data_IF_225286749575
#
_entry.id   IF_225286749575
#
_cell.length_a   1.000
_cell.length_b   1.000
_cell.length_c   1.000
_cell.angle_alpha   90.00
_cell.angle_beta   90.00
_cell.angle_gamma   90.00
#
_symmetry.space_group_name_H-M   'P 1'
#
loop_
_entity.id
_entity.type
_entity.pdbx_description
1 polymer ?
#
# COMPACT_ATOMS: atom_id res chain seq x y z
N UNK A 1 16.57 -4.76 12.97
CA UNK A 1 15.90 -4.99 13.83
C UNK A 1 14.41 -4.69 13.31
N UNK A 2 13.66 -5.56 13.45
CA UNK A 2 12.52 -5.17 12.67
C UNK A 2 11.45 -4.45 13.33
N UNK A 3 10.44 -3.60 12.74
CA UNK A 3 9.92 -2.49 14.06
C UNK A 3 8.24 -3.28 13.35
N UNK A 4 7.61 -3.62 15.14
CA UNK A 4 5.97 -4.58 14.65
C UNK A 4 5.45 -3.19 14.76
N UNK A 5 4.42 -3.57 14.19
CA UNK A 5 3.10 -2.61 14.65
C UNK A 5 2.06 -3.86 15.29
N UNK A 6 1.77 -3.65 16.47
CA UNK A 6 0.88 -4.11 17.20
C UNK A 6 -0.59 -4.36 16.52
N UNK A 7 -0.92 -5.60 16.14
CA UNK A 7 -2.51 -5.36 15.79
C UNK A 7 -3.94 -4.56 16.78
N UNK A 8 -3.29 -5.15 18.51
CA UNK A 8 -4.26 -4.47 19.30
C UNK A 8 -4.35 -2.94 18.85
N UNK A 9 -2.93 -2.55 18.56
CA UNK A 9 -2.51 -0.64 18.88
C UNK A 9 -3.50 -0.39 17.86
N UNK A 10 -3.12 -1.18 16.27
CA UNK A 10 -3.32 -0.52 15.17
C UNK A 10 -4.96 -0.36 15.22
N UNK A 11 -5.94 -1.66 15.77
CA UNK A 11 -7.52 -1.58 15.73
C UNK A 11 -8.05 -0.37 17.00
N UNK A 12 -7.38 -0.10 18.00
CA UNK A 12 -7.80 1.05 18.91
C UNK A 12 -7.58 2.11 18.23
N UNK A 13 -6.23 2.84 17.35
CA UNK A 13 -6.25 3.80 16.72
C UNK A 13 -7.31 4.18 15.45
N UNK A 14 -7.44 2.82 15.17
CA UNK A 14 -8.32 3.34 13.85
C UNK A 14 -9.48 3.30 14.68
N UNK A 15 -10.13 2.55 15.37
CA UNK A 15 -11.37 3.05 16.39
C UNK A 15 -11.51 4.76 16.65
N UNK A 16 -10.59 4.93 16.85
CA UNK A 16 -10.47 6.49 17.61
C UNK A 16 -10.51 6.84 16.07
N UNK A 17 -9.94 6.63 14.75
CA UNK A 17 -9.85 7.41 14.04
C UNK A 17 -11.57 7.60 13.43
N UNK A 18 -11.57 6.30 13.19
CA UNK A 18 -13.27 6.30 12.64
C UNK A 18 -14.50 7.47 13.99
N UNK A 19 -13.96 7.17 14.89
CA UNK A 19 -15.00 8.10 15.71
C UNK A 19 -14.59 9.73 15.56
N UNK A 20 -13.40 10.03 14.89
CA UNK A 20 -13.40 11.64 15.25
C UNK A 20 -12.67 11.72 13.55
N UNK A 21 -13.41 10.93 12.48
CA UNK A 21 -13.57 11.20 10.94
C UNK A 21 -12.41 11.44 10.36
N UNK A 22 -11.05 11.17 10.80
CA UNK A 22 -10.10 11.35 9.99
C UNK A 22 -9.25 10.24 10.62
N UNK A 23 -7.91 9.61 10.17
CA UNK A 23 -6.95 9.35 10.65
C UNK A 23 -5.81 9.51 11.98
N UNK A 24 -6.45 9.10 12.56
CA UNK A 24 -5.12 10.01 14.03
C UNK A 24 -3.48 10.27 13.75
N UNK A 25 -3.16 10.78 14.08
CA UNK A 25 -1.60 11.05 13.75
C UNK A 25 -0.70 9.59 14.43
N UNK A 26 -1.38 8.83 15.43
CA UNK A 26 -0.48 7.74 15.81
C UNK A 26 -0.93 6.63 14.22
N UNK A 27 -2.17 6.49 14.18
CA UNK A 27 -2.64 5.81 13.08
C UNK A 27 -1.70 6.00 11.53
N UNK A 28 -1.32 6.98 11.46
CA UNK A 28 -0.94 7.19 10.03
C UNK A 28 0.76 6.87 10.27
N UNK A 29 1.46 7.10 11.76
CA UNK A 29 2.86 6.66 11.66
C UNK A 29 2.70 5.21 12.06
N UNK A 30 1.54 4.35 12.41
CA UNK A 30 1.61 3.10 12.64
C UNK A 30 1.80 2.69 10.66
N UNK A 31 0.61 3.14 10.10
CA UNK A 31 0.35 2.57 8.90
C UNK A 31 1.67 3.07 8.05
N UNK A 32 2.63 3.89 8.13
CA UNK A 32 3.51 4.79 7.64
C UNK A 32 5.04 3.04 7.91
N UNK A 33 4.95 2.84 8.97
CA UNK A 33 5.77 1.82 9.64
C UNK A 33 5.73 0.58 8.81
N UNK A 34 3.93 -0.01 8.73
CA UNK A 34 3.79 -0.79 7.70
C UNK A 34 4.08 -1.07 6.19
N UNK A 35 3.96 0.43 5.87
CA UNK A 35 3.99 0.56 4.42
C UNK A 35 5.40 0.44 3.87
N UNK A 36 6.67 1.12 5.28
CA UNK A 36 7.61 0.82 5.30
C UNK A 36 7.95 -0.69 5.15
N UNK A 37 7.73 -1.72 5.57
CA UNK A 37 7.74 -2.90 6.04
C UNK A 37 7.61 -4.04 4.77
N UNK A 38 6.36 -3.49 4.54
CA UNK A 38 5.78 -4.76 3.19
C UNK A 38 6.39 -4.07 1.89
N UNK A 39 6.73 -2.76 2.08
CA UNK A 39 7.63 -2.49 0.54
C UNK A 39 8.47 -3.24 0.37
N UNK A 40 9.03 -3.83 1.19
CA UNK A 40 10.29 -4.73 0.95
C UNK A 40 10.14 -5.81 0.31
N UNK A 41 9.04 -6.74 0.28
CA UNK A 41 8.46 -7.70 -0.17
C UNK A 41 8.76 -7.51 -2.04
N UNK A 42 8.89 -6.60 -2.44
CA UNK A 42 8.82 -6.08 -4.15
C UNK A 42 10.56 -5.65 -3.98
N UNK A 43 10.75 -6.00 -5.31
CA UNK A 43 12.11 -5.44 -5.99
C UNK A 43 12.27 -4.31 -6.81
N UNK A 44 13.45 -3.49 -6.30
CA UNK A 44 13.00 -2.35 -7.01
C UNK A 44 14.19 -2.11 -7.76
N UNK A 45 14.58 -1.60 -8.98
CA UNK A 45 15.69 -1.15 -9.55
C UNK A 45 16.43 0.30 -8.92
N UNK A 46 15.84 1.36 -8.56
CA UNK A 46 16.06 2.39 -7.84
C UNK A 46 15.38 2.54 -6.17
N UNK A 47 16.05 3.47 -6.12
CA UNK A 47 15.17 3.46 -4.52
C UNK A 47 14.23 4.08 -5.01
N UNK A 48 14.52 5.49 -5.78
CA UNK A 48 12.81 6.46 -6.31
C UNK A 48 11.86 5.68 -6.61
N UNK A 49 12.08 4.44 -7.20
CA UNK A 49 10.84 3.41 -7.94
C UNK A 49 10.41 2.19 -6.30
N UNK A 50 10.90 2.66 -5.07
CA UNK A 50 10.62 2.03 -3.93
C UNK A 50 9.76 3.07 -3.28
N UNK A 51 10.28 4.25 -3.59
CA UNK A 51 9.55 5.43 -2.60
C UNK A 51 7.98 6.01 -3.42
N UNK A 52 8.33 5.48 -4.73
CA UNK A 52 6.99 5.85 -5.10
C UNK A 52 5.77 4.95 -5.49
N UNK A 53 6.59 3.48 -5.22
CA UNK A 53 5.52 2.12 -4.84
C UNK A 53 5.02 2.48 -3.42
N UNK A 54 5.79 3.04 -2.24
CA UNK A 54 5.11 3.72 -1.04
C UNK A 54 4.36 4.41 -1.26
N UNK A 55 4.43 5.46 -1.80
CA UNK A 55 3.41 6.43 -1.98
C UNK A 55 2.22 5.94 -2.91
N UNK A 56 2.14 5.29 -3.48
CA UNK A 56 1.16 4.76 -4.35
C UNK A 56 0.49 4.09 -2.85
N UNK A 57 1.16 2.97 -2.01
CA UNK A 57 -0.09 2.39 -1.10
C UNK A 57 -0.33 3.49 -0.20
N UNK A 58 0.25 4.48 0.29
CA UNK A 58 0.09 5.86 1.06
C UNK A 58 -1.31 6.27 0.78
N UNK A 59 -1.26 6.39 -0.80
CA UNK A 59 -2.58 6.92 -0.98
C UNK A 59 -3.69 6.05 -0.89
N UNK A 60 -3.83 4.65 -1.25
CA UNK A 60 -4.75 4.04 -0.92
C UNK A 60 -5.03 3.60 0.19
N UNK A 61 -4.14 3.63 1.47
CA UNK A 61 -4.38 3.84 2.47
C UNK A 61 -5.51 4.86 2.82
N UNK A 62 -5.09 6.24 2.42
CA UNK A 62 -6.37 7.47 2.27
C UNK A 62 -7.44 6.89 1.86
N UNK A 63 -7.42 7.03 0.97
CA UNK A 63 -9.24 6.32 0.19
C UNK A 63 -9.73 5.35 1.25
N UNK A 64 -8.96 4.41 1.65
CA UNK A 64 -10.32 3.17 2.02
C UNK A 64 -9.71 2.74 3.32
N UNK A 65 -9.16 3.57 4.17
CA UNK A 65 -8.89 2.90 5.52
C UNK A 65 -10.27 3.06 5.81
N UNK A 66 -11.18 3.43 5.80
CA UNK A 66 -12.65 4.02 6.42
C UNK A 66 -13.19 2.98 6.33
N UNK A 67 -13.01 2.01 5.39
CA UNK A 67 -13.91 0.63 4.89
C UNK A 67 -13.95 -0.13 5.75
N UNK A 68 -12.80 0.21 6.75
CA UNK A 68 -12.19 -1.11 7.67
C UNK A 68 -13.73 -0.85 8.73
N UNK A 69 -14.84 -2.02 8.95
CA UNK A 69 -15.44 -1.95 9.49
C UNK A 69 -15.24 -2.97 11.30
N UNK A 70 -14.91 -2.10 12.66
CA UNK A 70 -14.58 -2.60 13.69
C UNK A 70 -15.25 -3.57 13.90
N UNK A 71 -16.75 -3.14 13.83
CA UNK A 71 -17.78 -3.99 14.17
C UNK A 71 -17.94 -5.14 14.01
N UNK A 72 -17.51 -5.35 12.74
CA UNK A 72 -17.33 -7.07 11.48
C UNK A 72 -16.13 -7.67 12.34
N UNK A 73 -14.83 -7.12 12.85
CA UNK A 73 -13.50 -7.49 12.38
C UNK A 73 -12.76 -7.04 13.04
N UNK A 74 -11.93 -7.12 14.15
CA UNK A 74 -11.14 -6.80 15.02
C UNK A 74 -10.05 -6.75 14.32
N UNK A 75 -9.34 -7.46 13.24
CA UNK A 75 -8.18 -7.75 12.26
C UNK A 75 -7.80 -6.79 11.51
N UNK A 76 -7.59 -5.19 12.14
CA UNK A 76 -7.03 -4.56 11.25
C UNK A 76 -5.96 -4.55 10.54
N UNK A 77 -5.00 -5.26 11.42
CA UNK A 77 -3.64 -5.53 10.83
C UNK A 77 -3.88 -6.26 9.41
N UNK A 78 -4.74 -7.18 9.02
CA UNK A 78 -4.86 -7.87 8.14
C UNK A 78 -5.26 -6.95 6.61
N UNK A 79 -6.80 -6.11 7.73
CA UNK A 79 -7.12 -5.33 6.43
C UNK A 79 -6.05 -4.16 5.99
N UNK A 80 -5.04 -3.61 6.57
CA UNK A 80 -4.65 -2.64 5.97
C UNK A 80 -2.86 -3.48 5.52
N UNK A 81 -2.75 -4.73 5.83
CA UNK A 81 -1.44 -5.64 5.31
C UNK A 81 -1.76 -5.22 3.75
N UNK A 82 -3.06 -6.05 3.51
CA UNK A 82 -3.91 -6.11 2.45
C UNK A 82 -3.75 -5.16 1.44
N UNK A 83 -4.34 -3.58 1.73
CA UNK A 83 -4.68 -2.59 1.44
C UNK A 83 -3.36 -1.88 1.08
N UNK A 84 -2.26 -2.27 1.62
CA UNK A 84 -0.97 -1.91 1.29
C UNK A 84 -0.49 -2.86 0.64
N UNK A 85 -0.06 -3.91 0.63
CA UNK A 85 0.26 -4.95 -0.58
C UNK A 85 -0.16 -3.95 -1.97
N UNK A 86 -1.31 -4.02 -1.78
CA UNK A 86 -2.35 -3.78 -2.76
C UNK A 86 -2.17 -2.24 -3.60
N UNK A 87 -1.59 -1.59 -2.88
CA UNK A 87 -1.59 -0.63 -3.65
C UNK A 87 -0.02 -0.02 -3.76
N UNK A 88 0.92 -0.55 -3.23
CA UNK A 88 2.55 -1.00 -3.42
C UNK A 88 2.59 -1.92 -4.79
N UNK A 89 1.53 -3.16 -5.01
CA UNK A 89 1.76 -3.55 -6.55
C UNK A 89 1.43 -2.86 -7.76
N UNK A 90 0.34 -2.25 -7.37
CA UNK A 90 -0.39 -1.16 -8.32
C UNK A 90 0.94 -0.28 -8.68
N UNK A 91 1.70 0.45 -7.84
CA UNK A 91 2.87 1.18 -7.94
C UNK A 91 3.73 0.50 -9.04
N UNK A 92 4.55 -0.61 -8.52
CA UNK A 92 5.02 -1.29 -8.72
C UNK A 92 4.88 -2.37 -10.54
N UNK A 93 3.37 -2.00 -10.71
CA UNK A 93 3.12 -2.43 -11.92
C UNK A 93 3.67 -1.64 -12.96
N UNK A 94 2.64 -0.27 -12.17
CA UNK A 94 2.86 0.60 -13.19
C UNK A 94 4.34 1.28 -13.71
N UNK A 95 5.52 1.28 -12.91
CA UNK A 95 6.96 1.30 -13.46
C UNK A 95 7.33 0.00 -14.27
N UNK A 96 6.88 -1.13 -13.88
CA UNK A 96 7.78 -2.33 -13.91
C UNK A 96 6.91 -2.87 -15.09
N UNK A 97 5.61 -3.58 -14.88
CA UNK A 97 4.88 -4.05 -16.02
C UNK A 97 4.45 -3.24 -17.08
N UNK A 98 4.34 -2.12 -16.88
CA UNK A 98 3.16 -1.45 -18.58
C UNK A 98 4.49 -0.46 -18.73
N UNK A 99 5.75 -0.24 -17.90
CA UNK A 99 6.47 -0.10 -19.12
C UNK A 99 7.12 -0.90 -19.88
N UNK A 100 7.68 -1.93 -19.22
CA UNK A 100 8.10 -3.02 -20.59
C UNK A 100 7.17 -3.86 -21.00
N UNK A 101 5.59 -3.42 -21.15
CA UNK A 101 4.58 -4.07 -22.07
C UNK A 101 5.05 -3.08 -22.89
N UNK A 102 4.53 -1.52 -22.66
CA UNK A 102 4.73 -0.62 -23.54
C UNK A 102 6.28 -0.68 -24.74
N UNK A 103 6.74 -0.43 -23.90
CA UNK A 103 8.90 -0.82 -24.76
C UNK A 103 8.80 -2.17 -25.81
N UNK A 104 8.25 -3.41 -25.54
CA UNK A 104 8.06 -4.12 -25.98
C UNK A 104 7.37 -3.74 -27.45
N UNK A 105 5.80 -3.61 -27.31
CA UNK A 105 4.85 -3.25 -28.35
C UNK A 105 5.76 -2.02 -29.61
N UNK A 106 6.18 -1.12 -28.95
CA UNK A 106 6.86 -0.24 -29.84
C UNK A 106 7.89 -0.85 -30.80
N UNK A 107 8.67 -2.05 -30.29
CA UNK A 107 9.45 -2.49 -31.07
C UNK A 107 9.10 -3.53 -32.28
N UNK A 108 7.87 -4.17 -32.03
CA UNK A 108 7.39 -5.03 -32.49
C UNK A 108 5.95 -4.32 -33.30
N UNK A 109 5.04 -4.46 -32.70
CA UNK A 109 4.14 -4.12 -32.94
C UNK A 109 2.74 -3.79 -31.51
N UNK A 110 2.24 -2.31 -32.18
CA UNK A 110 1.40 -2.53 -30.86
C UNK A 110 0.56 -2.79 -30.28
N UNK A 111 0.29 -3.90 -31.22
CA UNK A 111 -1.18 -4.96 -30.77
C UNK A 111 -0.79 -5.69 -29.93
N UNK A 112 0.65 -5.77 -29.80
CA UNK A 112 1.08 -7.08 -28.84
C UNK A 112 1.17 -6.71 -27.00
N UNK A 113 1.14 -5.54 -27.08
CA UNK A 113 1.46 -5.08 -25.73
C UNK A 113 0.07 -5.08 -25.00
N UNK A 114 -0.42 -4.68 -25.73
CA UNK A 114 -1.99 -5.00 -25.39
C UNK A 114 -2.07 -6.04 -24.09
N UNK A 115 -1.20 -6.77 -23.30
CA UNK A 115 -1.59 -7.35 -22.39
C UNK A 115 -1.94 -7.30 -21.45
#
# INVERSE_FOLDING_TARGET
MAVYVSGKELFEEIVKSKERGELTPRSIFLLQKMIKEISKIFTYSREEDKEDCMAFAMFDVLLYWNRFNPEKSTNAFAFFTQTIKNGTYKGWRRLYKEKSSKFISTSQDSGVYNI
#
